data_IF_688866514589
#
_entry.id   IF_688866514589
#
_cell.length_a   1.000
_cell.length_b   1.000
_cell.length_c   1.000
_cell.angle_alpha   90.00
_cell.angle_beta   90.00
_cell.angle_gamma   90.00
#
_symmetry.space_group_name_H-M   'P 1'
#
loop_
_entity.id
_entity.type
_entity.pdbx_description
1 polymer ?
#
# COMPACT_ATOMS: atom_id res chain seq x y z
N UNK A 1 -9.63 25.41 4.81
CA UNK A 1 -9.32 24.21 3.99
C UNK A 1 -9.05 23.24 5.77
N UNK A 2 -9.91 22.07 6.21
CA UNK A 2 -9.83 21.93 7.99
C UNK A 2 -8.69 21.18 7.65
N UNK A 3 -7.58 20.98 8.66
CA UNK A 3 -6.29 20.50 9.16
C UNK A 3 -6.70 19.83 10.36
N UNK A 4 -8.07 19.47 10.77
CA UNK A 4 -8.22 18.91 12.31
C UNK A 4 -8.30 17.01 11.66
N UNK A 5 -7.48 16.37 12.34
CA UNK A 5 -7.98 14.91 12.46
C UNK A 5 -9.08 14.30 12.85
N UNK A 6 -9.46 15.05 13.53
CA UNK A 6 -10.91 15.06 14.84
C UNK A 6 -10.84 13.98 15.49
N UNK A 7 -9.72 13.63 16.25
CA UNK A 7 -9.39 13.03 16.96
C UNK A 7 -9.67 11.00 16.65
N UNK A 8 -9.54 11.16 15.50
CA UNK A 8 -9.95 9.49 15.02
C UNK A 8 -8.55 8.61 15.58
N UNK A 9 -9.22 7.02 15.83
CA UNK A 9 -8.18 5.94 16.58
C UNK A 9 -7.65 5.59 15.05
N UNK A 10 -7.97 5.85 13.69
CA UNK A 10 -7.18 5.60 12.92
C UNK A 10 -7.56 6.07 11.73
N UNK A 11 -6.67 5.97 10.53
CA UNK A 11 -6.69 6.49 8.78
C UNK A 11 -6.84 5.59 7.95
N UNK A 12 -8.10 5.80 7.56
CA UNK A 12 -7.66 4.84 5.84
C UNK A 12 -8.12 5.58 5.01
N UNK A 13 -6.84 5.47 3.83
CA UNK A 13 -6.51 6.23 2.88
C UNK A 13 -7.02 5.12 1.41
N UNK A 14 -8.53 5.62 1.44
CA UNK A 14 -9.13 4.36 0.31
C UNK A 14 -8.35 4.79 -1.28
N UNK A 15 -8.43 4.16 -2.21
CA UNK A 15 -8.17 3.89 -3.39
C UNK A 15 -9.32 4.62 -4.32
N UNK A 16 -8.69 5.16 -5.52
CA UNK A 16 -9.47 6.10 -6.31
C UNK A 16 -8.67 6.53 -7.23
N UNK A 17 -9.09 7.65 -8.16
CA UNK A 17 -7.65 8.44 -9.00
C UNK A 17 -7.95 9.83 -7.99
N UNK A 18 -7.29 9.85 -6.85
CA UNK A 18 -6.81 11.46 -6.94
C UNK A 18 -6.45 12.16 -7.19
N UNK A 19 -6.73 13.59 -7.70
CA UNK A 19 -6.46 14.00 -8.59
C UNK A 19 -6.43 13.92 -10.54
N UNK A 20 -6.97 12.63 -10.08
CA UNK A 20 -7.11 12.17 -11.29
C UNK A 20 -5.74 11.49 -12.13
N UNK A 21 -5.02 11.69 -11.42
CA UNK A 21 -3.60 10.93 -11.40
C UNK A 21 -2.66 11.69 -12.81
N UNK A 22 -3.19 12.78 -12.56
CA UNK A 22 -2.75 13.78 -13.96
C UNK A 22 -0.84 13.76 -14.37
N UNK A 23 -0.20 13.58 -13.27
CA UNK A 23 1.16 13.35 -12.98
C UNK A 23 1.88 12.00 -12.61
N UNK A 24 1.31 11.48 -11.48
CA UNK A 24 1.64 9.55 -10.97
C UNK A 24 0.46 9.97 -9.89
N UNK A 25 0.09 8.86 -9.75
CA UNK A 25 -0.63 8.27 -8.97
C UNK A 25 -0.61 8.71 -7.41
N UNK A 26 -1.23 9.50 -5.98
CA UNK A 26 -1.28 9.82 -5.64
C UNK A 26 0.24 11.01 -5.06
N UNK A 27 0.98 10.84 -5.91
CA UNK A 27 1.98 12.35 -6.22
C UNK A 27 1.24 13.23 -5.65
N UNK A 28 -0.12 13.97 -6.38
CA UNK A 28 -0.20 14.99 -5.74
C UNK A 28 -1.14 15.19 -5.02
N UNK A 29 -1.85 14.13 -3.89
CA UNK A 29 -2.18 14.01 -2.62
C UNK A 29 -1.41 14.27 -1.35
N UNK A 30 0.16 13.66 -1.81
CA UNK A 30 0.55 14.01 -0.42
C UNK A 30 0.73 15.72 -0.11
N UNK A 31 0.40 16.37 -1.19
CA UNK A 31 0.80 17.60 -0.84
C UNK A 31 -0.72 18.70 -0.35
N UNK A 32 -1.25 17.82 -0.31
CA UNK A 32 -3.16 17.81 0.67
C UNK A 32 -2.44 18.35 2.12
N UNK A 33 -3.03 19.76 2.34
CA UNK A 33 -3.06 19.89 3.67
C UNK A 33 -3.54 19.19 5.11
N UNK A 34 -3.88 17.76 4.82
CA UNK A 34 -4.34 16.80 5.75
C UNK A 34 -2.92 15.76 5.88
N UNK A 35 -2.28 16.17 4.91
CA UNK A 35 -0.83 15.13 4.96
C UNK A 35 -0.14 15.04 5.96
N UNK A 36 0.19 16.63 6.44
CA UNK A 36 1.55 17.47 7.11
C UNK A 36 0.35 16.35 8.61
N UNK A 37 -0.30 16.82 9.69
CA UNK A 37 -0.96 16.05 10.24
C UNK A 37 -0.93 14.80 10.67
N UNK A 38 -1.61 14.15 9.25
CA UNK A 38 -1.57 12.56 9.31
C UNK A 38 0.06 12.03 9.67
N UNK A 39 1.01 12.34 8.94
CA UNK A 39 2.33 11.89 9.13
C UNK A 39 2.95 12.23 10.30
N UNK A 40 2.48 13.52 10.78
CA UNK A 40 3.03 13.56 12.21
C UNK A 40 2.52 12.20 13.60
N UNK A 41 1.12 12.11 12.95
CA UNK A 41 0.03 11.12 13.55
C UNK A 41 0.43 9.78 13.63
N UNK A 42 1.12 9.43 12.19
CA UNK A 42 1.35 7.98 11.70
C UNK A 42 2.48 7.99 12.67
N UNK A 43 3.56 8.22 12.69
CA UNK A 43 4.65 8.71 13.35
C UNK A 43 4.85 9.04 14.90
N UNK A 44 3.68 9.14 15.75
CA UNK A 44 3.54 9.06 17.06
C UNK A 44 2.82 7.31 16.96
N UNK A 45 2.76 6.77 16.17
CA UNK A 45 2.02 5.67 16.11
C UNK A 45 0.29 5.60 16.25
N UNK A 46 0.01 6.14 15.05
CA UNK A 46 -1.94 5.88 14.83
C UNK A 46 -1.50 5.16 13.57
N UNK A 47 -2.32 4.18 13.80
CA UNK A 47 -2.28 3.00 12.68
C UNK A 47 -3.05 3.56 11.35
N UNK A 48 -2.60 3.15 10.38
CA UNK A 48 -2.95 4.08 8.66
C UNK A 48 -3.06 2.61 8.23
N UNK A 49 -3.76 2.79 7.47
CA UNK A 49 -4.04 1.61 6.27
C UNK A 49 -3.97 2.17 4.81
N UNK A 50 -3.60 2.36 3.95
CA UNK A 50 -3.56 2.76 2.83
C UNK A 50 -3.80 1.75 1.62
N UNK A 51 -5.16 1.89 0.63
CA UNK A 51 -5.09 0.74 -0.30
C UNK A 51 -5.14 1.68 -1.99
N UNK A 52 -4.86 0.85 -2.38
CA UNK A 52 -4.46 1.00 -4.07
C UNK A 52 -3.88 2.17 -3.89
N UNK A 53 -4.52 3.27 -4.72
CA UNK A 53 -3.89 4.80 -4.23
C UNK A 53 -3.38 5.30 -2.90
N UNK A 54 -4.38 4.86 -1.75
CA UNK A 54 -4.19 5.43 -0.61
C UNK A 54 -2.08 4.88 -0.13
N UNK A 55 -2.32 3.35 -0.65
CA UNK A 55 -0.96 2.79 -0.38
C UNK A 55 0.22 3.59 -1.28
N UNK A 56 0.36 3.80 -2.81
CA UNK A 56 1.02 4.59 -3.46
C UNK A 56 0.84 6.26 -2.54
N UNK A 57 0.18 6.79 -2.19
CA UNK A 57 0.36 7.82 -1.05
C UNK A 57 1.12 7.73 0.01
N UNK A 58 1.02 6.65 0.33
CA UNK A 58 2.10 6.43 1.76
C UNK A 58 3.78 6.04 1.35
N UNK A 59 3.86 5.41 0.10
CA UNK A 59 4.77 5.31 -0.59
C UNK A 59 5.62 6.90 -0.68
N UNK A 60 4.82 8.01 -1.44
CA UNK A 60 5.40 9.02 -1.61
C UNK A 60 5.38 9.99 -0.53
N UNK A 61 4.66 9.76 0.67
CA UNK A 61 5.00 10.23 2.08
C UNK A 61 6.31 9.71 2.76
N UNK A 62 6.76 8.63 2.01
CA UNK A 62 7.97 7.76 2.51
C UNK A 62 7.28 7.89 4.41
N UNK A 63 5.87 7.57 4.63
CA UNK A 63 5.73 6.56 5.67
C UNK A 63 5.51 5.15 5.49
N UNK A 64 5.90 4.80 4.31
CA UNK A 64 6.47 3.51 3.78
C UNK A 64 7.25 3.37 2.55
N UNK A 65 8.05 2.52 2.75
CA UNK A 65 9.69 2.37 2.46
C UNK A 65 8.91 2.03 0.41
N UNK A 66 10.01 1.89 -0.49
CA UNK A 66 9.86 1.80 -1.76
C UNK A 66 9.08 2.42 -2.20
N UNK A 67 8.56 2.56 -3.66
CA UNK A 67 7.44 3.35 -4.75
C UNK A 67 6.76 2.22 -5.53
N UNK A 68 5.39 2.61 -5.90
CA UNK A 68 4.65 1.77 -7.23
C UNK A 68 4.87 2.53 -8.31
N UNK A 69 4.93 1.64 -9.67
CA UNK A 69 5.16 2.16 -10.77
C UNK A 69 4.11 1.53 -11.98
N UNK A 70 3.48 1.71 -12.63
CA UNK A 70 2.98 1.32 -13.82
C UNK A 70 3.44 -0.51 -14.07
N UNK A 71 2.40 -1.16 -14.05
CA UNK A 71 2.25 -2.49 -14.47
C UNK A 71 3.33 -2.76 -15.48
N UNK A 72 3.75 -3.74 -15.32
CA UNK A 72 5.42 -4.42 -16.52
C UNK A 72 4.66 -4.07 -17.87
N UNK A 73 3.34 -4.99 -17.89
CA UNK A 73 2.87 -5.42 -19.28
C UNK A 73 1.90 -3.53 -19.64
N UNK A 74 1.96 -2.94 -18.82
CA UNK A 74 1.09 -1.56 -19.09
C UNK A 74 -0.46 -1.38 -19.74
N UNK A 75 -1.16 -2.23 -19.03
CA UNK A 75 -2.24 -2.25 -19.02
C UNK A 75 -3.20 -2.51 -18.08
N UNK A 76 -4.17 -1.76 -17.73
CA UNK A 76 -5.54 -2.20 -16.52
C UNK A 76 -5.22 -3.50 -16.21
N UNK A 77 -5.52 -3.47 -15.16
CA UNK A 77 -5.86 -5.44 -14.49
C UNK A 77 -7.20 -4.90 -13.54
N UNK A 78 -8.19 -5.80 -14.17
CA UNK A 78 -9.33 -5.97 -13.61
C UNK A 78 -9.70 -7.49 -13.06
N UNK A 79 -9.50 -7.84 -11.92
CA UNK A 79 -9.68 -9.38 -11.69
C UNK A 79 -9.89 -9.92 -10.37
N UNK A 80 -10.04 -10.74 -10.23
CA UNK A 80 -10.08 -11.54 -8.34
C UNK A 80 -8.76 -11.87 -8.72
N UNK A 81 -7.66 -12.02 -7.74
CA UNK A 81 -6.39 -12.05 -7.12
C UNK A 81 -6.32 -12.83 -6.35
N UNK A 82 -5.91 -14.46 -5.86
CA UNK A 82 -5.39 -14.63 -4.80
C UNK A 82 -4.25 -14.19 -4.13
N UNK A 83 -4.13 -14.36 -3.05
CA UNK A 83 -3.21 -13.61 -2.34
C UNK A 83 -2.80 -14.66 -1.10
N UNK A 84 -1.64 -14.74 -0.32
CA UNK A 84 -1.21 -15.01 0.72
C UNK A 84 -0.72 -14.22 1.67
N UNK A 85 -1.36 -14.32 3.10
CA UNK A 85 -1.39 -13.84 3.88
C UNK A 85 0.17 -14.02 4.60
N UNK A 86 1.34 -13.26 4.82
CA UNK A 86 2.51 -13.34 4.93
C UNK A 86 2.48 -13.01 6.51
N UNK A 87 2.22 -11.78 6.92
CA UNK A 87 2.10 -11.36 8.13
C UNK A 87 0.67 -11.07 9.03
N UNK A 88 0.05 -11.88 9.73
CA UNK A 88 -0.77 -11.37 10.50
C UNK A 88 -0.91 -11.12 11.86
N UNK A 89 0.35 -10.62 12.15
CA UNK A 89 0.44 -10.02 13.54
C UNK A 89 0.20 -8.24 13.56
N UNK A 90 -0.24 -7.84 12.58
CA UNK A 90 -0.79 -6.51 12.41
C UNK A 90 -2.36 -6.20 12.19
N UNK A 91 -2.63 -4.61 12.82
CA UNK A 91 -3.56 -4.59 13.33
C UNK A 91 -4.58 -4.37 12.29
N UNK A 92 -4.09 -4.78 11.37
CA UNK A 92 -5.24 -5.18 10.05
C UNK A 92 -5.55 -6.49 9.37
N UNK A 93 -4.67 -7.31 10.27
CA UNK A 93 -4.49 -8.89 9.56
C UNK A 93 -4.67 -9.83 11.21
N UNK A 94 -5.24 -9.45 11.89
CA UNK A 94 -4.98 -10.35 13.27
C UNK A 94 -6.02 -11.33 13.44
N UNK A 95 -7.42 -10.95 12.57
CA UNK A 95 -8.13 -12.27 12.10
C UNK A 95 -8.05 -13.39 11.70
N UNK A 96 -6.72 -12.97 10.72
CA UNK A 96 -6.38 -13.87 9.77
C UNK A 96 -5.14 -14.98 10.15
N UNK A 97 -4.57 -16.05 9.46
CA UNK A 97 -3.76 -17.05 9.83
C UNK A 97 -2.53 -16.70 8.98
N UNK A 98 -0.94 -16.55 9.29
CA UNK A 98 -0.02 -16.76 8.93
C UNK A 98 -0.26 -17.69 7.71
N UNK A 99 0.17 -17.22 5.96
CA UNK A 99 0.08 -18.92 4.93
C UNK A 99 -1.72 -18.81 4.69
N UNK A 100 -2.19 -18.20 5.05
CA UNK A 100 -3.96 -18.13 4.74
C UNK A 100 -3.52 -17.21 3.04
N UNK A 101 -4.65 -18.41 2.36
CA UNK A 101 -5.12 -18.17 1.01
C UNK A 101 -6.95 -17.30 1.28
N UNK A 102 -6.44 -15.78 0.78
CA UNK A 102 -7.86 -14.96 0.28
C UNK A 102 -7.84 -14.36 -1.01
N UNK A 103 -8.62 -13.98 -1.30
CA UNK A 103 -9.23 -13.98 -2.40
C UNK A 103 -9.64 -12.56 -2.56
N UNK A 104 -8.88 -11.50 -2.95
CA UNK A 104 -9.40 -9.86 -3.45
C UNK A 104 -9.71 -9.44 -4.78
N UNK A 105 -10.34 -8.35 -4.91
CA UNK A 105 -10.83 -7.77 -6.02
C UNK A 105 -9.19 -6.61 -6.37
N UNK A 106 -8.64 -7.07 -7.41
CA UNK A 106 -7.64 -6.21 -7.89
C UNK A 106 -8.07 -5.29 -9.25
N UNK A 107 -7.86 -3.89 -8.57
CA UNK A 107 -8.30 -3.12 -9.70
C UNK A 107 -7.51 -1.90 -9.60
N UNK A 108 -6.07 -2.00 -10.61
CA UNK A 108 -5.01 -1.27 -10.74
C UNK A 108 -4.51 -0.91 -12.44
N UNK A 109 -3.67 0.23 -12.46
CA UNK A 109 -2.71 0.35 -13.74
C UNK A 109 -1.52 0.89 -13.15
N UNK A 110 -1.22 1.66 -11.97
CA UNK A 110 0.55 1.44 -11.42
C UNK A 110 0.23 0.73 -10.12
N UNK A 111 0.19 -0.27 -10.17
CA UNK A 111 0.14 -1.60 -8.79
C UNK A 111 1.90 -2.13 -8.60
N UNK A 112 2.72 -1.73 -9.34
CA UNK A 112 3.75 -2.51 -9.14
C UNK A 112 4.57 -1.82 -8.50
N UNK A 113 4.69 -2.92 -7.36
CA UNK A 113 5.53 -2.37 -5.69
C UNK A 113 7.20 -2.57 -6.46
N UNK A 114 7.81 -1.56 -6.29
CA UNK A 114 9.53 -1.68 -6.34
C UNK A 114 10.36 -0.75 -5.14
N UNK A 115 11.19 -1.66 -4.82
CA UNK A 115 12.56 -1.11 -4.19
C UNK A 115 14.04 -1.62 -4.16
N UNK A 116 15.15 -1.05 -3.64
CA UNK A 116 16.44 -1.28 -3.98
C UNK A 116 16.44 -2.54 -3.26
N UNK A 117 17.14 -3.41 -3.34
CA UNK A 117 17.38 -4.93 -2.80
C UNK A 117 17.70 -4.86 -1.28
N UNK A 118 18.29 -4.02 -0.82
CA UNK A 118 18.82 -3.85 0.55
C UNK A 118 17.39 -3.20 1.13
N UNK A 119 16.32 -2.75 0.76
CA UNK A 119 15.09 -2.58 1.12
C UNK A 119 13.90 -3.38 1.45
N UNK A 120 14.26 -4.23 -0.11
CA UNK A 120 13.33 -5.63 -0.04
C UNK A 120 14.00 -6.62 0.49
N UNK A 121 15.17 -6.91 1.12
CA UNK A 121 16.15 -7.59 1.99
C UNK A 121 15.37 -7.56 3.32
N UNK A 122 15.74 -5.92 3.92
CA UNK A 122 14.86 -5.42 5.23
C UNK A 122 13.61 -5.43 5.87
N UNK A 123 12.68 -5.48 4.62
CA UNK A 123 11.09 -5.97 4.58
C UNK A 123 10.70 -7.59 4.73
N UNK A 124 11.82 -8.01 4.42
CA UNK A 124 11.69 -9.86 4.54
C UNK A 124 12.46 -10.04 5.81
N UNK A 125 13.17 -9.70 6.22
CA UNK A 125 14.01 -9.99 7.57
C UNK A 125 12.80 -9.63 8.61
N UNK A 126 12.64 -8.24 8.47
CA UNK A 126 11.89 -7.98 9.68
C UNK A 126 10.25 -8.62 9.43
N UNK A 127 9.58 -9.71 8.79
CA UNK A 127 8.60 -9.73 8.34
C UNK A 127 7.48 -8.56 8.20
N UNK A 128 7.78 -7.74 7.64
CA UNK A 128 6.94 -6.50 6.87
C UNK A 128 6.34 -6.56 5.87
N UNK A 129 6.46 -7.35 5.39
CA UNK A 129 5.62 -8.44 3.87
C UNK A 129 4.41 -8.54 4.92
N UNK A 130 2.86 -8.20 4.25
CA UNK A 130 1.49 -8.27 4.86
C UNK A 130 1.16 -9.23 3.93
N UNK A 131 1.13 -8.79 2.46
CA UNK A 131 0.80 -10.18 1.21
C UNK A 131 1.59 -10.15 0.44
N UNK A 132 1.64 -11.47 -0.13
CA UNK A 132 2.13 -11.85 -1.69
C UNK A 132 0.53 -12.24 -2.46
N UNK A 133 1.08 -11.80 -4.08
CA UNK A 133 0.38 -12.51 -4.78
C UNK A 133 0.48 -14.07 -4.84
N UNK A 134 -0.41 -14.73 -5.74
CA UNK A 134 -0.20 -16.01 -5.64
C UNK A 134 -0.96 -16.70 -6.89
N UNK A 135 -0.86 -17.32 -7.65
CA UNK A 135 -1.45 -17.66 -9.17
C UNK A 135 -0.72 -16.55 -10.06
N UNK A 136 0.83 -16.14 -9.92
CA UNK A 136 1.11 -15.84 -10.82
C UNK A 136 1.31 -14.12 -10.35
N UNK A 137 1.90 -13.53 -10.66
CA UNK A 137 2.34 -11.54 -10.53
C UNK A 137 1.54 -10.76 -10.88
N UNK A 138 0.13 -10.22 -10.92
CA UNK A 138 -0.45 -9.91 -12.05
C UNK A 138 0.19 -8.21 -12.68
N UNK A 139 0.66 -7.47 -11.76
CA UNK A 139 1.81 -6.50 -11.86
C UNK A 139 3.07 -6.32 -12.35
N UNK A 140 4.28 -7.52 -11.99
CA UNK A 140 5.37 -7.64 -11.77
C UNK A 140 6.03 -7.07 -10.62
N UNK A 141 5.38 -6.74 -9.49
CA UNK A 141 5.61 -6.14 -7.92
C UNK A 141 6.88 -7.26 -7.84
N UNK A 142 8.05 -6.52 -7.10
CA UNK A 142 8.83 -7.30 -6.44
C UNK A 142 8.63 -8.46 -6.13
N UNK A 143 9.62 -9.19 -6.06
CA UNK A 143 9.27 -10.84 -4.41
C UNK A 143 7.67 -10.85 -4.32
N UNK A 144 6.57 -10.56 -5.78
CA UNK A 144 5.77 -10.83 -5.51
C UNK A 144 5.06 -9.86 -4.59
N UNK A 145 5.40 -9.01 -3.87
CA UNK A 145 4.54 -8.15 -2.64
C UNK A 145 3.40 -7.63 -3.13
N UNK A 146 2.23 -7.53 -2.36
CA UNK A 146 1.04 -7.62 -2.65
C UNK A 146 0.47 -6.18 -2.06
N UNK A 147 1.77 -6.19 -0.43
CA UNK A 147 1.27 -5.25 0.73
C UNK A 147 2.52 -5.48 1.85
N UNK A 148 3.24 -4.45 2.65
CA UNK A 148 3.96 -4.54 3.34
C UNK A 148 3.09 -3.61 4.51
N UNK A 149 4.41 -3.50 5.47
CA UNK A 149 3.64 -2.89 7.13
C UNK A 149 4.87 -1.60 7.65
#
# INVERSE_FOLDING_TARGET
>A
RDKDLHQVDAVVLAGGFSYGDYLRAGAISRFSPVMEPLIEQAKAGMPVLGICNGFQILTEAHLLPGAMLRNNHLHFICRDQKLRVENAGTAWTSDYSAGQEIQVPLKNMDGRYTADEHTLDELEAEGRVAFRYLDGNPNGSLRDIAGIT
#
